data_IF_020208442151
#
_entry.id   IF_020208442151
#
_cell.length_a   1.000
_cell.length_b   1.000
_cell.length_c   1.000
_cell.angle_alpha   90.00
_cell.angle_beta   90.00
_cell.angle_gamma   90.00
#
_symmetry.space_group_name_H-M   'P 1'
#
loop_
_entity.id
_entity.type
_entity.pdbx_description
1 polymer ?
#
# COMPACT_ATOMS: atom_id res chain seq x y z
N UNK A 1 -9.01 12.92 7.12
CA UNK A 1 -9.86 12.91 5.38
C UNK A 1 -9.28 13.25 4.73
N UNK A 2 -8.16 13.87 4.83
CA UNK A 2 -7.20 14.69 3.69
C UNK A 2 -6.09 13.83 3.18
N UNK A 3 -5.32 12.71 3.49
CA UNK A 3 -4.22 11.89 3.13
C UNK A 3 -4.25 11.26 1.90
N UNK A 4 -4.98 11.13 0.72
CA UNK A 4 -5.19 10.95 -0.19
C UNK A 4 -3.81 10.83 -1.31
N UNK A 5 -3.48 9.93 -1.27
CA UNK A 5 -1.71 10.11 -2.08
C UNK A 5 -1.97 9.43 -3.46
N UNK A 6 -2.37 10.25 -4.58
CA UNK A 6 -2.44 9.83 -5.79
C UNK A 6 -1.61 9.28 -6.93
N UNK A 7 -1.54 7.77 -7.10
CA UNK A 7 -0.94 7.21 -7.80
C UNK A 7 -1.49 7.00 -9.22
N UNK A 8 -1.43 6.12 -9.88
CA UNK A 8 -1.90 5.39 -11.13
C UNK A 8 -3.67 5.86 -11.56
N UNK A 9 -4.16 5.94 -12.61
CA UNK A 9 -5.62 5.88 -12.44
C UNK A 9 -5.67 4.76 -13.75
N UNK A 10 -6.80 4.08 -13.01
CA UNK A 10 -7.15 2.83 -14.19
C UNK A 10 -8.60 3.24 -14.82
N UNK A 11 -8.96 2.65 -16.20
CA UNK A 11 -9.99 3.51 -16.45
C UNK A 11 -10.79 2.20 -17.50
N UNK A 12 -9.94 1.34 -18.11
CA UNK A 12 -10.14 -0.22 -18.89
C UNK A 12 -10.70 -1.28 -17.72
N UNK A 13 -11.38 -1.26 -17.87
CA UNK A 13 -12.40 -2.90 -17.47
C UNK A 13 -12.58 -4.08 -18.19
N UNK A 14 -11.94 -5.16 -18.00
CA UNK A 14 -11.83 -6.68 -18.88
C UNK A 14 -12.71 -7.29 -18.49
N UNK A 15 -13.44 -7.31 -17.62
CA UNK A 15 -14.34 -8.75 -16.99
C UNK A 15 -13.53 -8.69 -15.61
N UNK A 16 -11.96 -8.38 -15.38
CA UNK A 16 -11.36 -9.31 -13.82
C UNK A 16 -10.33 -8.61 -13.74
N UNK A 17 -9.92 -7.34 -14.77
CA UNK A 17 -8.55 -6.28 -14.52
C UNK A 17 -9.51 -5.03 -14.71
N UNK A 18 -8.60 -4.04 -13.77
CA UNK A 18 -8.55 -3.02 -13.95
C UNK A 18 -7.11 -2.21 -14.55
N UNK A 19 -6.99 -1.71 -15.67
CA UNK A 19 -6.11 -1.08 -16.43
C UNK A 19 -6.18 0.40 -16.86
N UNK A 20 -4.88 0.96 -16.55
CA UNK A 20 -4.73 2.52 -17.17
C UNK A 20 -4.85 2.48 -18.93
N UNK A 21 -4.75 3.89 -19.10
CA UNK A 21 -5.35 3.84 -20.56
C UNK A 21 -4.25 4.31 -21.24
N UNK A 22 -4.30 4.50 -22.59
CA UNK A 22 -3.13 4.21 -23.85
C UNK A 22 -2.45 5.83 -23.83
N UNK A 23 -1.99 5.50 -24.35
CA UNK A 23 -0.90 6.80 -24.61
C UNK A 23 -1.26 8.38 -24.53
N UNK A 24 -2.17 8.54 -25.30
CA UNK A 24 -2.97 9.62 -25.28
C UNK A 24 -4.02 10.40 -24.61
N UNK A 25 -4.27 9.79 -23.55
CA UNK A 25 -4.86 10.49 -22.20
C UNK A 25 -3.46 10.72 -21.48
N UNK A 26 -2.67 9.67 -21.86
CA UNK A 26 -0.99 10.45 -21.01
C UNK A 26 -0.25 11.39 -21.85
N UNK A 27 -1.15 12.12 -22.38
CA UNK A 27 -0.21 12.85 -23.14
C UNK A 27 -0.25 14.27 -22.34
N UNK A 28 0.85 14.58 -21.40
CA UNK A 28 1.30 15.86 -20.96
C UNK A 28 0.90 16.94 -21.45
N UNK A 29 1.09 17.25 -22.67
CA UNK A 29 0.94 18.28 -23.96
C UNK A 29 -0.80 18.59 -24.07
N UNK A 30 -1.84 17.80 -23.23
CA UNK A 30 -3.32 18.28 -23.10
C UNK A 30 -3.69 18.99 -21.74
N UNK A 31 -2.77 19.08 -20.94
CA UNK A 31 -3.19 19.64 -19.67
C UNK A 31 -3.04 21.26 -19.70
N UNK A 32 -4.08 21.72 -20.26
CA UNK A 32 -4.20 23.44 -19.73
C UNK A 32 -4.64 23.25 -18.56
N UNK A 33 -4.40 24.49 -17.73
CA UNK A 33 -4.18 24.77 -16.45
C UNK A 33 -5.76 25.16 -16.07
N UNK A 34 -6.33 24.91 -15.24
CA UNK A 34 -7.44 25.62 -14.83
C UNK A 34 -6.66 26.73 -13.66
N UNK A 35 -6.93 28.10 -13.27
CA UNK A 35 -6.23 28.58 -12.84
C UNK A 35 -6.87 28.21 -11.42
N UNK A 36 -5.95 27.95 -9.96
CA UNK A 36 -6.41 27.61 -8.83
C UNK A 36 -6.34 28.64 -7.87
N UNK A 37 -7.69 28.78 -7.11
CA UNK A 37 -7.55 29.94 -6.05
C UNK A 37 -6.51 29.77 -4.77
N UNK A 38 -5.24 30.25 -4.66
CA UNK A 38 -4.79 30.28 -4.01
C UNK A 38 -5.49 29.50 -2.36
N UNK A 39 -6.52 29.58 -2.18
CA UNK A 39 -6.97 29.11 -0.22
C UNK A 39 -7.20 28.08 -0.18
N UNK A 40 -6.91 26.80 -1.41
CA UNK A 40 -6.89 25.57 -1.25
C UNK A 40 -5.55 24.63 -1.39
N UNK A 41 -4.44 25.30 -1.73
CA UNK A 41 -3.01 25.13 -2.40
C UNK A 41 -2.56 24.42 -0.85
N UNK A 42 -1.82 23.02 -0.41
CA UNK A 42 -1.71 22.65 0.30
C UNK A 42 0.09 22.40 -0.50
N UNK A 43 1.00 22.48 0.42
CA UNK A 43 2.63 22.49 -0.34
C UNK A 43 3.21 21.91 0.92
N UNK A 44 4.55 20.83 0.40
CA UNK A 44 4.99 19.85 1.15
C UNK A 44 6.09 19.16 0.56
N UNK A 45 6.40 18.34 1.05
CA UNK A 45 7.67 18.07 0.87
C UNK A 45 7.98 16.21 0.79
N UNK A 46 7.69 15.46 -0.40
CA UNK A 46 7.95 14.13 -0.68
C UNK A 46 9.40 13.92 -0.43
N UNK A 47 9.95 12.53 0.15
CA UNK A 47 10.96 11.41 -0.27
C UNK A 47 10.36 10.00 -0.47
N UNK A 48 11.05 10.20 -1.88
CA UNK A 48 9.87 9.36 -2.19
C UNK A 48 11.09 8.18 -2.71
N UNK A 49 10.65 6.89 -2.01
CA UNK A 49 12.08 5.53 -2.74
C UNK A 49 11.83 5.31 -3.89
N UNK A 50 12.86 4.39 -4.38
CA UNK A 50 13.04 3.81 -5.78
C UNK A 50 11.48 3.20 -6.12
N UNK A 51 11.40 3.33 -7.20
CA UNK A 51 9.73 2.79 -7.99
C UNK A 51 10.17 1.86 -9.16
N UNK A 52 11.20 2.45 -9.83
CA UNK A 52 11.41 1.70 -11.21
C UNK A 52 10.19 2.57 -12.04
N UNK A 53 9.27 3.07 -11.21
CA UNK A 53 8.25 3.52 -12.53
C UNK A 53 8.51 5.46 -12.49
N UNK A 54 7.43 5.99 -13.36
CA UNK A 54 7.74 7.56 -13.58
C UNK A 54 6.99 7.79 -12.73
N UNK A 55 5.94 7.91 -11.95
CA UNK A 55 4.86 8.21 -10.96
C UNK A 55 5.47 8.67 -10.03
N UNK A 56 5.03 10.06 -10.10
CA UNK A 56 4.89 11.04 -8.89
C UNK A 56 3.95 10.82 -8.05
N UNK A 57 4.00 10.55 -6.61
CA UNK A 57 3.13 10.74 -5.51
C UNK A 57 2.83 11.57 -5.17
N UNK A 58 1.64 12.78 -4.86
CA UNK A 58 1.06 13.71 -4.57
C UNK A 58 -0.33 13.33 -4.10
N UNK A 59 -0.40 14.54 -3.19
CA UNK A 59 -1.88 14.27 -2.64
C UNK A 59 -3.06 15.14 -3.64
N UNK A 60 -4.42 14.55 -3.63
CA UNK A 60 -5.34 14.61 -4.75
C UNK A 60 -5.78 15.47 -4.07
N UNK A 61 -6.43 16.80 -4.72
CA UNK A 61 -6.22 16.87 -6.72
C UNK A 61 -4.52 17.64 -6.75
N UNK A 62 -3.76 16.86 -7.72
CA UNK A 62 -2.43 17.55 -7.84
C UNK A 62 -2.02 18.60 -8.80
N UNK A 63 -1.40 19.98 -8.16
CA UNK A 63 -1.19 20.83 -9.08
C UNK A 63 -0.09 20.60 -9.88
N UNK A 64 1.04 20.31 -9.10
CA UNK A 64 2.52 20.63 -9.84
C UNK A 64 3.59 19.65 -8.59
N UNK A 65 4.68 19.26 -9.27
CA UNK A 65 6.02 19.22 -7.89
C UNK A 65 7.36 20.09 -8.78
N UNK A 66 8.09 20.78 -7.80
CA UNK A 66 9.19 21.39 -8.64
C UNK A 66 10.42 20.02 -9.11
N UNK A 67 9.87 19.39 -9.87
CA UNK A 67 11.06 18.18 -10.53
C UNK A 67 10.23 18.53 -12.18
N UNK A 68 11.12 17.80 -12.96
CA UNK A 68 10.64 17.75 -14.55
C UNK A 68 9.92 16.71 -14.70
N UNK A 69 8.34 17.18 -15.13
CA UNK A 69 6.94 16.24 -14.91
C UNK A 69 5.93 16.77 -15.60
N UNK A 70 5.28 16.01 -15.73
CA UNK A 70 3.99 15.79 -16.70
C UNK A 70 2.90 15.80 -15.77
N UNK A 71 1.94 16.31 -16.01
CA UNK A 71 0.29 15.89 -15.24
C UNK A 71 -0.24 15.39 -16.79
N UNK A 72 -0.84 14.39 -16.56
CA UNK A 72 -1.98 14.15 -17.41
C UNK A 72 -3.62 14.33 -17.29
N UNK A 73 -4.34 14.02 -18.38
CA UNK A 73 -5.73 14.15 -18.20
C UNK A 73 -6.19 13.63 -16.76
N UNK A 74 -5.98 12.89 -16.49
CA UNK A 74 -6.48 12.16 -15.80
C UNK A 74 -5.68 12.23 -14.03
N UNK A 75 -4.76 13.27 -14.29
CA UNK A 75 -4.17 13.93 -13.10
C UNK A 75 -3.10 12.90 -12.28
N UNK A 76 -2.56 12.35 -13.33
CA UNK A 76 -0.89 11.58 -12.88
C UNK A 76 -0.28 12.49 -12.94
N UNK A 77 0.75 12.86 -12.01
CA UNK A 77 1.95 13.21 -12.45
C UNK A 77 3.03 12.17 -12.69
N UNK A 78 3.59 12.68 -14.01
CA UNK A 78 4.18 11.79 -14.10
C UNK A 78 5.82 12.46 -14.64
N UNK A 79 7.09 12.08 -13.84
CA UNK A 79 7.94 12.21 -13.89
C UNK A 79 8.82 11.67 -15.55
N UNK A 80 9.65 12.47 -15.86
CA UNK A 80 10.81 12.41 -17.04
C UNK A 80 11.78 11.26 -17.00
N UNK A 81 11.45 10.70 -16.71
CA UNK A 81 12.37 9.26 -16.55
C UNK A 81 11.52 8.13 -15.54
N UNK A 82 12.31 6.74 -15.43
CA UNK A 82 11.67 6.25 -13.88
C UNK A 82 12.80 6.69 -12.57
N UNK A 83 11.99 6.44 -11.32
CA UNK A 83 12.55 6.89 -10.29
C UNK A 83 13.21 5.75 -9.89
N UNK A 84 14.56 5.54 -9.89
CA UNK A 84 15.44 4.49 -9.76
C UNK A 84 16.64 4.75 -8.17
N UNK A 85 16.58 5.87 -8.03
CA UNK A 85 17.24 6.10 -6.61
C UNK A 85 16.07 6.74 -5.80
N UNK A 86 16.26 7.31 -4.58
CA UNK A 86 15.61 8.08 -3.72
C UNK A 86 15.70 9.37 -4.34
N UNK A 87 14.36 9.87 -4.38
CA UNK A 87 13.57 11.18 -4.98
C UNK A 87 13.12 11.94 -4.00
N UNK A 88 13.48 13.41 -3.56
CA UNK A 88 13.09 14.34 -2.70
C UNK A 88 12.29 15.32 -4.34
N UNK A 89 11.23 15.93 -3.38
CA UNK A 89 10.75 17.11 -4.50
C UNK A 89 9.32 17.54 -3.50
N UNK A 90 9.05 18.94 -3.84
CA UNK A 90 8.23 19.60 -3.30
C UNK A 90 6.91 19.59 -4.45
N UNK A 91 5.74 19.07 -3.72
CA UNK A 91 4.26 19.09 -4.39
C UNK A 91 3.58 20.10 -3.77
N UNK A 92 2.56 20.65 -5.01
CA UNK A 92 1.24 21.07 -4.78
C UNK A 92 0.31 20.47 -4.80
N UNK A 93 -0.39 20.47 -4.20
CA UNK A 93 -2.12 19.70 -4.16
C UNK A 93 -3.59 20.94 -3.99
N UNK A 94 -4.04 21.05 -4.23
CA UNK A 94 -5.65 21.14 -3.99
C UNK A 94 -6.32 20.17 -3.08
N UNK A 95 -6.34 20.44 -2.08
CA UNK A 95 -6.95 19.22 -0.76
C UNK A 95 -8.61 19.77 -0.65
N UNK A 96 -9.17 18.88 -0.43
CA UNK A 96 -10.80 18.66 -0.28
C UNK A 96 -11.86 19.68 -1.69
N UNK A 97 -11.26 19.42 -2.61
CA UNK A 97 -12.15 19.95 -3.70
C UNK A 97 -12.20 18.94 -4.84
N UNK A 98 -13.37 19.08 -5.52
CA UNK A 98 -13.20 18.37 -6.98
C UNK A 98 -12.35 18.42 -8.28
N UNK A 99 -11.69 17.27 -8.37
CA UNK A 99 -10.99 17.54 -9.60
C UNK A 99 -12.03 18.14 -11.13
N UNK A 100 -11.37 18.73 -11.43
CA UNK A 100 -11.72 19.56 -12.94
C UNK A 100 -11.70 18.45 -13.89
N UNK A 101 -12.70 18.10 -14.58
CA UNK A 101 -13.03 17.36 -15.67
C UNK A 101 -11.73 17.79 -17.05
N UNK A 102 -11.40 17.27 -17.32
CA UNK A 102 -10.42 17.67 -18.20
C UNK A 102 -10.51 18.67 -19.71
N UNK A 103 -10.13 18.96 -20.61
CA UNK A 103 -10.47 19.79 -21.83
C UNK A 103 -11.34 18.93 -23.20
N UNK A 104 -11.06 17.13 -22.54
CA UNK A 104 -11.95 16.56 -23.70
C UNK A 104 -13.34 15.80 -22.45
N UNK A 105 -13.83 16.43 -22.12
CA UNK A 105 -14.60 15.53 -20.96
C UNK A 105 -15.44 14.74 -21.59
N UNK A 106 -15.99 14.96 -22.74
CA UNK A 106 -16.59 13.83 -23.82
C UNK A 106 -16.12 12.53 -23.79
N UNK A 107 -14.98 12.82 -24.15
CA UNK A 107 -13.85 11.55 -24.29
C UNK A 107 -13.65 10.89 -23.13
N UNK A 108 -13.68 11.24 -22.07
CA UNK A 108 -13.98 11.38 -20.54
C UNK A 108 -14.75 10.34 -20.30
N UNK A 109 -15.92 10.78 -20.62
CA UNK A 109 -17.69 10.47 -20.08
C UNK A 109 -17.30 8.90 -21.17
N UNK A 110 -17.53 8.96 -22.51
CA UNK A 110 -17.20 7.64 -22.96
C UNK A 110 -16.05 6.68 -22.42
N UNK A 111 -15.21 6.79 -22.28
CA UNK A 111 -14.12 6.10 -21.59
C UNK A 111 -14.91 5.71 -20.11
N UNK A 112 -15.43 6.54 -18.98
CA UNK A 112 -15.91 6.32 -17.79
C UNK A 112 -17.23 5.74 -17.70
N UNK A 113 -17.96 5.49 -19.46
CA UNK A 113 -19.11 4.67 -19.22
C UNK A 113 -18.52 3.32 -19.69
N UNK A 114 -17.54 2.88 -20.29
CA UNK A 114 -16.92 1.49 -20.62
C UNK A 114 -17.22 0.34 -20.03
N UNK A 115 -17.86 -0.35 -20.42
CA UNK A 115 -17.79 -2.52 -19.82
C UNK A 115 -17.57 -2.65 -20.54
N UNK A 116 -17.24 -4.22 -20.29
CA UNK A 116 -17.25 -5.30 -21.51
C UNK A 116 -18.40 -5.71 -21.57
N UNK A 117 -18.81 -6.36 -22.42
CA UNK A 117 -20.44 -7.09 -22.85
C UNK A 117 -20.04 -8.62 -22.06
N UNK A 118 -21.34 -8.74 -21.82
CA UNK A 118 -21.48 -10.44 -21.42
C UNK A 118 -20.65 -10.55 -20.01
N UNK A 119 -20.95 -9.48 -18.85
CA UNK A 119 -19.57 -9.57 -17.66
C UNK A 119 -20.86 -9.40 -16.40
N UNK A 120 -21.04 -9.79 -15.24
CA UNK A 120 -21.48 -9.23 -14.09
C UNK A 120 -23.01 -9.06 -14.61
N UNK A 121 -23.68 -9.47 -15.31
CA UNK A 121 -25.02 -9.51 -15.33
C UNK A 121 -26.06 -8.75 -14.63
N UNK A 122 -26.07 -9.49 -13.06
CA UNK A 122 -26.94 -9.15 -11.61
C UNK A 122 -26.04 -7.76 -11.82
N UNK A 123 -25.19 -7.26 -11.51
CA UNK A 123 -24.47 -5.93 -10.94
C UNK A 123 -25.09 -5.28 -12.32
N UNK A 124 -24.93 -5.08 -13.44
CA UNK A 124 -25.29 -4.39 -14.44
C UNK A 124 -27.06 -3.98 -14.32
N UNK A 125 -27.72 -5.13 -13.88
CA UNK A 125 -29.22 -5.42 -13.43
C UNK A 125 -29.41 -4.26 -12.61
N UNK A 126 -28.89 -4.70 -11.51
CA UNK A 126 -29.06 -3.69 -10.17
C UNK A 126 -28.91 -2.47 -10.19
N UNK A 127 -27.53 -2.37 -10.86
CA UNK A 127 -26.90 -0.34 -11.67
C UNK A 127 -28.16 0.28 -12.17
N UNK A 128 -28.65 -0.69 -12.73
CA UNK A 128 -29.48 0.12 -14.39
C UNK A 128 -31.05 0.64 -13.79
N UNK A 129 -31.44 -0.44 -12.34
CA UNK A 129 -32.42 -0.45 -11.81
C UNK A 129 -32.54 0.49 -10.43
N UNK A 130 -31.36 0.76 -9.92
CA UNK A 130 -31.41 1.57 -9.03
C UNK A 130 -30.71 3.62 -10.03
N UNK A 131 -30.66 3.38 -11.02
CA UNK A 131 -30.22 3.94 -11.45
C UNK A 131 -31.74 4.91 -12.06
N UNK A 132 -32.39 4.41 -12.34
CA UNK A 132 -34.07 4.86 -12.67
C UNK A 132 -34.70 4.91 -11.29
N UNK A 133 -34.75 4.42 -10.47
CA UNK A 133 -35.60 4.33 -9.32
C UNK A 133 -34.65 5.92 -8.68
N UNK A 134 -33.31 6.29 -9.24
CA UNK A 134 -33.18 7.45 -8.59
C UNK A 134 -33.35 8.44 -9.28
N UNK A 135 -34.00 8.17 -10.68
CA UNK A 135 -33.87 9.59 -11.41
C UNK A 135 -32.73 9.90 -12.49
N UNK A 136 -31.63 8.79 -12.21
CA UNK A 136 -30.30 8.94 -12.94
C UNK A 136 -29.31 10.29 -12.37
N UNK A 137 -29.90 10.29 -11.17
CA UNK A 137 -28.52 11.48 -10.52
C UNK A 137 -27.73 10.47 -9.84
N UNK A 138 -26.23 11.09 -10.28
CA UNK A 138 -25.60 10.62 -9.92
C UNK A 138 -24.80 10.11 -8.42
N UNK A 139 -25.48 11.36 -7.90
CA UNK A 139 -24.85 11.69 -6.10
C UNK A 139 -25.97 10.68 -5.49
N UNK A 140 -27.12 10.45 -5.98
CA UNK A 140 -28.02 9.57 -5.34
C UNK A 140 -27.67 8.29 -5.66
N UNK A 141 -27.33 7.52 -6.57
CA UNK A 141 -26.68 6.54 -7.10
C UNK A 141 -26.01 6.05 -6.45
N UNK A 142 -24.88 7.04 -6.39
CA UNK A 142 -23.61 6.79 -5.35
C UNK A 142 -24.06 6.57 -3.50
N UNK A 143 -24.75 7.48 -3.24
CA UNK A 143 -25.36 7.36 -2.23
C UNK A 143 -26.04 5.75 -1.55
N UNK A 144 -26.74 5.35 -2.65
CA UNK A 144 -27.43 4.38 -2.49
C UNK A 144 -26.73 3.18 -2.75
N UNK A 145 -25.35 3.01 -3.61
CA UNK A 145 -24.23 1.75 -3.21
C UNK A 145 -23.62 2.24 -2.04
N UNK A 146 -23.25 3.16 -2.01
CA UNK A 146 -22.25 2.84 -0.43
C UNK A 146 -23.75 2.67 0.74
N UNK A 147 -24.87 3.30 0.89
CA UNK A 147 -25.57 2.35 1.61
C UNK A 147 -25.79 0.92 1.82
N UNK A 148 -25.80 0.46 0.54
CA UNK A 148 -25.50 -0.98 0.60
C UNK A 148 -24.62 -1.84 1.22
N UNK A 149 -23.74 -1.30 0.56
CA UNK A 149 -22.47 -1.52 1.02
C UNK A 149 -21.82 -2.07 3.07
N UNK A 150 -22.89 -0.59 3.50
CA UNK A 150 -23.08 -0.75 5.10
C UNK A 150 -24.26 -1.33 5.41
N UNK A 151 -25.00 -1.76 4.71
CA UNK A 151 -26.33 -2.73 5.36
C UNK A 151 -26.44 -3.70 4.99
N UNK A 152 -26.04 -4.37 3.87
CA UNK A 152 -26.06 -5.70 3.13
C UNK A 152 -24.87 -6.35 3.92
N UNK A 153 -24.27 -7.03 4.70
CA UNK A 153 -23.48 -7.34 5.53
C UNK A 153 -22.05 -7.90 4.74
N UNK A 154 -21.50 -6.38 4.41
CA UNK A 154 -20.04 -6.32 3.70
C UNK A 154 -19.61 -6.75 4.64
N UNK A 155 -17.79 -7.09 4.61
CA UNK A 155 -16.79 -6.84 5.42
C UNK A 155 -15.28 -6.75 4.72
N UNK A 156 -14.56 -6.23 5.49
CA UNK A 156 -13.55 -5.81 4.88
C UNK A 156 -12.24 -6.77 5.16
N UNK A 157 -12.07 -7.98 4.78
CA UNK A 157 -10.57 -8.81 4.65
C UNK A 157 -9.46 -8.78 3.68
N UNK A 158 -8.34 -8.74 4.00
CA UNK A 158 -7.03 -9.48 3.13
C UNK A 158 -6.87 -10.49 2.64
N UNK A 159 -7.84 -11.46 3.49
CA UNK A 159 -8.00 -13.03 3.19
C UNK A 159 -9.55 -12.71 2.60
N UNK A 160 -9.65 -12.35 1.69
CA UNK A 160 -10.81 -12.61 0.91
C UNK A 160 -10.54 -13.57 0.07
N UNK A 161 -11.75 -14.32 -0.46
CA UNK A 161 -11.80 -15.49 -1.18
C UNK A 161 -11.58 -14.86 -2.65
N UNK A 162 -11.46 -15.77 -3.52
CA UNK A 162 -10.93 -15.56 -5.31
C UNK A 162 -12.28 -15.95 -5.58
N UNK A 163 -12.01 -14.55 -6.52
CA UNK A 163 -13.32 -14.46 -7.12
C UNK A 163 -13.81 -15.21 -8.72
N UNK A 164 -14.89 -15.83 -9.23
CA UNK A 164 -15.08 -16.21 -10.51
C UNK A 164 -14.75 -15.11 -11.81
N UNK A 165 -15.41 -15.57 -13.03
CA UNK A 165 -15.54 -15.19 -14.09
C UNK A 165 -16.27 -13.40 -14.05
N UNK A 166 -17.28 -13.59 -13.29
CA UNK A 166 -18.26 -12.68 -13.00
C UNK A 166 -17.88 -12.04 -11.63
N UNK A 167 -16.76 -11.66 -11.51
CA UNK A 167 -15.80 -11.27 -10.30
C UNK A 167 -16.93 -10.22 -9.63
N UNK A 168 -17.15 -8.88 -10.20
CA UNK A 168 -18.07 -8.20 -9.22
C UNK A 168 -19.74 -8.79 -8.92
N UNK A 169 -20.28 -9.64 -9.57
CA UNK A 169 -21.46 -10.07 -9.37
C UNK A 169 -21.22 -11.26 -8.27
N UNK A 170 -20.18 -11.86 -8.14
CA UNK A 170 -19.84 -12.74 -6.92
C UNK A 170 -19.65 -12.22 -5.53
N UNK A 171 -18.70 -10.68 -5.95
CA UNK A 171 -18.42 -9.98 -4.49
C UNK A 171 -19.76 -9.36 -3.87
N UNK A 172 -20.72 -8.78 -5.34
CA UNK A 172 -21.57 -7.95 -3.98
C UNK A 172 -23.22 -9.34 -3.68
N UNK A 173 -23.16 -10.78 -4.54
CA UNK A 173 -24.00 -11.34 -3.86
C UNK A 173 -23.37 -12.22 -3.24
N UNK A 174 -22.80 -12.51 -3.59
CA UNK A 174 -22.23 -14.22 -2.67
C UNK A 174 -20.97 -14.06 -1.75
N UNK A 175 -20.16 -13.23 -1.81
CA UNK A 175 -18.76 -13.55 -0.89
C UNK A 175 -19.14 -12.55 -0.15
N UNK A 176 -19.30 -11.17 -0.44
CA UNK A 176 -19.63 -9.78 0.39
C UNK A 176 -18.62 -9.81 0.82
N UNK A 177 -17.00 -9.94 1.00
CA UNK A 177 -15.77 -10.00 1.68
C UNK A 177 -14.57 -9.51 0.61
N UNK A 178 -13.98 -8.40 1.17
CA UNK A 178 -13.64 -7.90 -0.27
C UNK A 178 -12.20 -6.80 0.63
N UNK A 179 -11.51 -6.16 -0.26
CA UNK A 179 -10.71 -5.36 0.70
C UNK A 179 -10.56 -3.80 -0.28
N UNK A 180 -9.86 -2.85 -0.39
CA UNK A 180 -10.28 -2.21 -1.10
C UNK A 180 -10.51 -1.43 -2.55
N UNK A 181 -9.53 -2.54 -3.58
CA UNK A 181 -9.72 -2.79 -4.65
C UNK A 181 -10.81 -3.41 -5.43
N UNK A 182 -11.58 -4.71 -4.31
CA UNK A 182 -12.75 -5.17 -4.34
C UNK A 182 -13.98 -3.99 -4.36
N UNK A 183 -14.27 -3.65 -3.30
CA UNK A 183 -15.02 -1.97 -3.23
C UNK A 183 -15.14 -0.91 -4.16
N UNK A 184 -13.55 -0.62 -4.53
CA UNK A 184 -13.04 0.59 -5.79
C UNK A 184 -13.65 -0.03 -6.99
N UNK A 185 -13.48 -1.54 -7.08
CA UNK A 185 -14.13 -1.79 -8.41
C UNK A 185 -15.67 -1.74 -8.73
N UNK A 186 -16.01 -2.98 -7.89
CA UNK A 186 -17.45 -3.12 -7.86
C UNK A 186 -18.22 -1.90 -7.61
N UNK A 187 -18.06 -0.79 -6.96
CA UNK A 187 -18.35 0.55 -7.04
C UNK A 187 -18.16 1.25 -8.56
N UNK A 188 -17.18 1.43 -8.93
CA UNK A 188 -16.64 1.87 -10.13
C UNK A 188 -17.78 1.13 -11.11
N UNK A 189 -17.71 -0.15 -11.39
CA UNK A 189 -18.53 -0.94 -12.37
C UNK A 189 -20.09 -0.55 -12.12
N UNK A 190 -20.36 -0.36 -11.04
CA UNK A 190 -22.08 -0.11 -10.78
C UNK A 190 -22.27 1.34 -11.22
N UNK A 191 -21.47 2.02 -11.16
CA UNK A 191 -21.69 3.60 -11.40
C UNK A 191 -21.66 3.65 -12.90
N UNK A 192 -20.90 3.04 -13.34
CA UNK A 192 -20.56 2.66 -15.19
C UNK A 192 -22.10 1.96 -15.76
N UNK A 193 -22.37 1.45 -14.85
CA UNK A 193 -24.16 0.35 -15.40
C UNK A 193 -25.30 0.98 -15.19
N UNK A 194 -24.92 1.75 -14.16
CA UNK A 194 -26.08 3.31 -14.08
C UNK A 194 -26.05 4.51 -15.12
N UNK A 195 -25.28 4.55 -15.67
CA UNK A 195 -24.92 5.27 -16.69
C UNK A 195 -24.42 6.68 -16.06
N UNK A 196 -23.47 6.63 -15.33
CA UNK A 196 -22.00 7.33 -14.43
C UNK A 196 -20.48 7.12 -14.72
N UNK A 197 -20.18 8.26 -15.44
CA UNK A 197 -18.49 8.00 -16.06
C UNK A 197 -17.66 8.34 -14.74
N UNK A 198 -17.59 6.67 -14.54
CA UNK A 198 -16.57 6.52 -13.36
C UNK A 198 -14.87 6.09 -14.04
N UNK A 199 -14.28 5.91 -12.66
CA UNK A 199 -12.95 5.94 -12.81
C UNK A 199 -11.96 5.13 -11.62
N UNK A 200 -11.28 3.93 -11.68
CA UNK A 200 -10.42 3.44 -10.31
C UNK A 200 -8.99 4.48 -10.08
N UNK A 201 -8.97 4.88 -8.77
CA UNK A 201 -7.69 5.61 -8.57
C UNK A 201 -6.94 4.69 -7.53
N UNK A 202 -5.40 4.23 -8.09
CA UNK A 202 -4.66 3.71 -6.71
C UNK A 202 -3.55 4.58 -6.22
N UNK A 203 -3.03 4.18 -5.30
CA UNK A 203 -1.93 5.03 -4.49
C UNK A 203 -1.98 4.72 -3.05
N UNK A 204 -2.12 5.83 -1.89
CA UNK A 204 -1.91 5.48 -0.81
C UNK A 204 -3.30 6.34 -0.04
N UNK A 205 -3.27 5.92 0.87
CA UNK A 205 -4.03 6.37 1.49
C UNK A 205 -3.53 6.21 3.08
N UNK A 206 -3.78 7.57 4.00
CA UNK A 206 -3.37 7.69 5.40
C UNK A 206 -2.06 8.31 5.13
N UNK A 207 -0.98 7.80 6.20
CA UNK A 207 0.20 7.40 6.83
C UNK A 207 0.26 7.50 8.34
N UNK A 208 1.62 7.28 9.06
CA UNK A 208 1.80 7.39 10.16
C UNK A 208 2.70 8.48 10.23
N UNK A 209 1.99 9.27 11.13
CA UNK A 209 2.92 11.08 11.47
C UNK A 209 3.85 11.00 12.61
N UNK A 210 4.92 10.90 12.75
CA UNK A 210 6.19 10.56 13.24
C UNK A 210 6.28 11.55 14.79
N UNK A 211 5.87 11.63 15.71
CA UNK A 211 5.89 12.70 16.77
C UNK A 211 7.00 13.54 16.93
N UNK A 212 8.23 12.66 17.09
CA UNK A 212 9.61 12.96 16.99
C UNK A 212 10.36 14.38 16.37
N UNK A 213 9.76 14.37 15.19
CA UNK A 213 10.35 15.02 13.70
C UNK A 213 9.59 15.56 12.71
N UNK A 214 7.91 15.55 12.94
CA UNK A 214 6.65 15.40 12.59
C UNK A 214 6.17 15.17 10.69
N UNK A 215 7.58 14.12 10.30
CA UNK A 215 7.15 13.80 9.15
C UNK A 215 6.09 12.31 8.92
N UNK A 216 5.01 12.65 8.02
CA UNK A 216 4.35 11.79 7.46
C UNK A 216 5.25 10.29 7.07
N UNK A 217 4.98 8.79 7.47
CA UNK A 217 5.28 7.97 6.89
C UNK A 217 4.43 7.22 5.87
N UNK A 218 4.33 7.16 4.93
CA UNK A 218 3.58 6.52 3.83
C UNK A 218 4.32 4.72 3.20
N UNK A 219 3.74 3.97 3.48
CA UNK A 219 4.17 2.29 3.47
C UNK A 219 3.59 1.84 2.18
N UNK A 220 4.14 0.97 1.82
CA UNK A 220 3.49 0.04 1.13
C UNK A 220 2.08 -0.69 1.56
N UNK A 221 1.95 -0.81 2.97
CA UNK A 221 0.89 -1.37 4.20
C UNK A 221 -0.20 -0.52 3.53
N UNK A 222 -0.10 0.84 3.49
CA UNK A 222 -1.11 1.87 3.72
C UNK A 222 -1.47 2.50 1.63
N UNK A 223 -0.74 1.16 0.90
CA UNK A 223 -1.56 0.87 -0.39
C UNK A 223 -2.81 0.91 -0.61
N UNK A 224 -3.67 2.09 -1.38
CA UNK A 224 -5.33 2.00 -1.39
C UNK A 224 -5.85 2.10 -2.55
N UNK A 225 -7.04 1.74 -3.03
CA UNK A 225 -7.98 2.26 -4.26
C UNK A 225 -9.38 2.84 -3.90
N UNK A 226 -9.82 4.28 -4.53
CA UNK A 226 -10.45 4.56 -4.48
C UNK A 226 -11.31 4.97 -5.70
N UNK A 227 -12.21 5.55 -6.07
CA UNK A 227 -13.28 5.46 -7.04
C UNK A 227 -13.36 7.39 -7.23
N UNK A 228 -13.46 7.72 -8.20
CA UNK A 228 -13.86 8.73 -9.17
C UNK A 228 -14.98 9.01 -9.71
N UNK A 229 -15.77 9.68 -9.74
CA UNK A 229 -17.11 9.90 -10.47
C UNK A 229 -17.65 11.31 -11.09
N UNK A 230 -17.80 11.19 -12.03
CA UNK A 230 -18.37 12.63 -13.34
C UNK A 230 -19.26 12.77 -12.53
N UNK A 231 -19.65 13.74 -11.57
CA UNK A 231 -20.31 15.38 -11.39
C UNK A 231 -20.73 16.17 -12.70
N UNK A 232 -22.26 16.31 -13.37
CA UNK A 232 -22.22 16.79 -14.74
C UNK A 232 -21.65 18.31 -13.74
N UNK A 233 -21.27 18.85 -14.39
CA UNK A 233 -20.74 20.91 -14.54
C UNK A 233 -19.90 21.12 -13.16
N UNK A 234 -19.44 19.88 -12.80
CA UNK A 234 -18.61 20.27 -11.61
C UNK A 234 -17.08 19.35 -11.36
N UNK A 235 -17.23 18.25 -12.41
CA UNK A 235 -16.26 17.51 -12.20
C UNK A 235 -16.19 16.55 -11.51
N UNK A 236 -15.03 15.67 -11.29
CA UNK A 236 -14.31 14.10 -10.37
C UNK A 236 -14.78 14.47 -8.83
N UNK A 237 -15.45 14.02 -8.92
CA UNK A 237 -16.18 13.45 -7.26
C UNK A 237 -15.04 12.31 -6.59
N UNK A 238 -13.96 12.57 -6.20
CA UNK A 238 -13.48 11.10 -4.99
C UNK A 238 -14.66 10.69 -3.91
N UNK A 239 -14.52 9.47 -4.24
CA UNK A 239 -15.77 8.83 -3.50
C UNK A 239 -14.71 7.45 -2.78
N UNK A 240 -14.96 7.31 -1.81
CA UNK A 240 -14.15 5.76 -1.09
C UNK A 240 -14.92 4.75 -0.55
N UNK A 241 -15.19 3.93 -0.85
CA UNK A 241 -17.11 2.53 -1.19
C UNK A 241 -15.85 2.05 0.48
N UNK A 242 -14.45 1.77 0.69
CA UNK A 242 -14.13 1.50 1.97
C UNK A 242 -14.80 1.83 3.11
N UNK A 243 -14.40 3.47 2.97
CA UNK A 243 -14.75 3.95 4.13
C UNK A 243 -16.19 3.42 4.79
N UNK A 244 -17.40 3.07 3.60
CA UNK A 244 -18.56 2.60 4.17
C UNK A 244 -18.89 1.33 4.81
N UNK A 245 -17.96 0.23 4.75
CA UNK A 245 -17.83 -0.82 5.21
C UNK A 245 -16.68 -0.74 6.80
N UNK A 246 -15.62 -0.21 6.19
CA UNK A 246 -14.23 -0.07 7.18
C UNK A 246 -13.97 1.83 7.46
N UNK A 247 -15.11 2.39 8.22
CA UNK A 247 -14.59 3.50 8.46
C UNK A 247 -13.56 4.02 9.46
N UNK A 248 -13.11 3.07 10.37
CA UNK A 248 -11.75 2.58 11.26
C UNK A 248 -10.39 2.94 10.25
N UNK A 249 -10.36 2.48 9.23
CA UNK A 249 -9.07 2.08 8.17
C UNK A 249 -9.09 3.55 7.34
N UNK A 250 -10.39 4.23 7.40
CA UNK A 250 -10.04 5.62 6.90
C UNK A 250 -10.03 6.97 7.68
N UNK A 251 -10.37 6.72 8.99
CA UNK A 251 -10.71 7.44 10.24
C UNK A 251 -8.66 7.72 10.55
N UNK A 252 -8.55 6.14 10.41
CA UNK A 252 -6.99 6.18 11.20
C UNK A 252 -5.78 7.54 10.57
N UNK A 253 -6.01 8.35 9.22
CA UNK A 253 -6.11 9.63 8.97
C UNK A 253 -5.63 10.33 10.12
N UNK A 254 -5.99 10.20 11.38
CA UNK A 254 -5.86 10.98 12.21
C UNK A 254 -5.93 10.35 13.97
N UNK A 255 -5.84 9.25 13.73
CA UNK A 255 -5.73 8.58 15.20
C UNK A 255 -4.28 7.53 15.20
N UNK A 256 -3.47 8.22 15.88
CA UNK A 256 -2.49 7.15 16.66
C UNK A 256 -3.56 7.56 17.79
N UNK A 257 -3.29 6.67 18.90
CA UNK A 257 -2.87 4.69 18.86
C UNK A 257 -3.68 4.35 19.09
N UNK A 258 -4.66 3.37 18.40
CA UNK A 258 -5.73 2.43 18.93
C UNK A 258 -5.66 1.08 18.55
N UNK A 259 -4.41 0.72 17.39
CA UNK A 259 -3.74 -0.66 16.98
C UNK A 259 -2.78 -0.50 18.73
N UNK A 260 -2.69 0.32 18.77
CA UNK A 260 -1.52 0.26 20.21
C UNK A 260 -2.45 -0.15 21.39
N UNK A 261 -2.85 -1.09 21.32
CA UNK A 261 -2.72 -2.10 22.99
C UNK A 261 -1.34 -2.10 23.36
N UNK A 262 -0.96 -1.35 23.89
CA UNK A 262 0.02 -0.74 24.59
C UNK A 262 1.23 -1.24 24.41
N UNK A 263 1.89 -0.62 23.16
CA UNK A 263 3.34 -0.45 22.90
C UNK A 263 4.47 -0.20 24.22
N UNK A 264 4.30 0.53 25.03
CA UNK A 264 4.81 0.32 26.19
C UNK A 264 4.85 -1.10 27.01
N UNK A 265 3.42 -1.80 26.94
CA UNK A 265 3.25 -3.19 27.90
C UNK A 265 3.82 -4.55 27.18
N UNK A 266 3.81 -4.40 25.26
CA UNK A 266 4.68 -5.46 24.54
C UNK A 266 5.78 -6.14 25.21
N UNK A 267 5.92 -7.46 25.20
CA UNK A 267 7.15 -7.86 25.47
C UNK A 267 7.92 -8.18 24.58
N UNK A 268 9.52 -8.41 24.41
CA UNK A 268 10.10 -8.43 23.47
C UNK A 268 10.10 -9.76 22.72
N UNK A 269 9.75 -10.47 22.86
CA UNK A 269 9.27 -11.60 22.11
C UNK A 269 7.97 -11.40 20.91
N UNK A 270 7.13 -10.69 21.67
CA UNK A 270 5.46 -10.54 20.89
C UNK A 270 6.26 -9.07 19.63
N UNK A 271 6.83 -8.54 20.21
CA UNK A 271 7.70 -7.05 19.03
C UNK A 271 8.35 -8.14 18.10
N UNK A 272 8.95 -9.33 18.16
CA UNK A 272 9.71 -9.64 17.24
C UNK A 272 8.82 -10.25 16.75
N UNK A 273 7.94 -11.28 17.07
CA UNK A 273 6.76 -11.93 16.23
C UNK A 273 5.84 -11.24 15.49
N UNK A 274 5.76 -9.71 15.68
CA UNK A 274 4.69 -9.05 14.93
C UNK A 274 5.88 -8.45 13.90
N UNK A 275 7.14 -7.78 14.36
CA UNK A 275 8.02 -7.78 13.36
C UNK A 275 8.33 -9.04 12.02
N UNK A 276 8.78 -9.83 12.55
CA UNK A 276 8.47 -11.32 12.09
C UNK A 276 7.73 -11.67 10.82
N UNK A 277 6.49 -11.63 11.55
CA UNK A 277 4.87 -11.69 10.51
C UNK A 277 5.08 -10.34 9.14
N UNK A 278 5.36 -9.15 9.70
CA UNK A 278 5.47 -7.82 8.86
C UNK A 278 6.61 -7.98 7.59
N UNK A 279 8.02 -8.85 7.81
CA UNK A 279 8.91 -9.60 7.35
C UNK A 279 8.51 -10.34 6.77
N UNK A 280 7.63 -11.42 6.97
CA UNK A 280 7.46 -12.35 6.52
C UNK A 280 6.67 -12.23 4.83
N UNK A 281 5.65 -11.53 5.27
CA UNK A 281 4.61 -10.94 4.05
C UNK A 281 5.38 -10.00 3.13
N UNK A 282 6.47 -9.09 3.80
CA UNK A 282 7.32 -8.50 2.43
C UNK A 282 8.13 -9.33 2.06
N UNK A 283 8.79 -10.91 2.44
CA UNK A 283 9.25 -11.46 2.08
C UNK A 283 8.52 -12.54 0.87
N UNK A 284 7.38 -12.82 1.38
CA UNK A 284 6.37 -13.41 0.17
C UNK A 284 6.12 -12.66 -0.98
N UNK A 285 6.13 -11.75 -0.67
CA UNK A 285 5.60 -10.57 -1.94
C UNK A 285 6.99 -9.69 -3.11
N UNK A 286 7.72 -9.98 -1.82
CA UNK A 286 9.42 -9.46 -2.37
C UNK A 286 9.94 -11.06 -3.43
N UNK A 287 10.19 -11.81 -3.03
CA UNK A 287 10.50 -12.60 -3.45
C UNK A 287 10.32 -13.54 -4.66
N UNK A 288 8.83 -12.63 -5.09
CA UNK A 288 8.29 -13.41 -6.15
C UNK A 288 8.60 -12.43 -7.35
N UNK A 289 9.26 -11.49 -7.13
CA UNK A 289 9.29 -10.38 -8.09
C UNK A 289 10.97 -9.99 -8.31
N UNK A 290 11.89 -10.59 -7.69
CA UNK A 290 13.40 -10.71 -7.81
C UNK A 290 13.83 -10.90 -8.97
N UNK A 291 13.63 -10.29 -10.01
CA UNK A 291 13.89 -10.28 -11.73
C UNK A 291 15.71 -10.54 -11.19
N UNK A 292 16.02 -11.49 -11.75
CA UNK A 292 17.41 -12.62 -11.78
C UNK A 292 18.20 -11.12 -12.71
N UNK A 293 17.85 -10.03 -13.74
CA UNK A 293 18.19 -8.84 -14.00
C UNK A 293 18.88 -7.93 -13.38
N UNK A 294 18.89 -7.30 -11.83
CA UNK A 294 19.11 -6.50 -11.02
C UNK A 294 20.67 -6.84 -10.53
N UNK A 295 20.57 -8.44 -10.56
CA UNK A 295 22.07 -9.32 -10.13
C UNK A 295 22.99 -9.19 -10.70
N UNK A 296 22.61 -8.83 -12.18
CA UNK A 296 23.89 -8.77 -13.17
C UNK A 296 24.18 -7.29 -13.52
N UNK A 297 23.55 -6.52 -12.90
CA UNK A 297 23.58 -4.93 -13.01
C UNK A 297 25.05 -4.46 -11.91
N UNK A 298 24.95 -5.27 -11.30
CA UNK A 298 25.83 -5.31 -9.67
C UNK A 298 27.26 -5.88 -9.95
N UNK A 299 26.98 -6.81 -10.60
CA UNK A 299 28.46 -7.28 -10.83
C UNK A 299 28.91 -6.82 -11.79
N UNK A 300 28.53 -6.19 -13.36
CA UNK A 300 29.29 -5.26 -13.84
C UNK A 300 29.75 -3.70 -13.71
N UNK A 301 29.22 -3.32 -12.91
CA UNK A 301 29.72 -2.02 -12.07
C UNK A 301 30.93 -2.47 -10.74
N UNK A 302 31.09 -3.26 -10.83
CA UNK A 302 32.65 -3.88 -9.94
C UNK A 302 33.84 -4.44 -11.17
N UNK A 303 33.37 -3.91 -12.32
CA UNK A 303 34.74 -4.70 -13.09
C UNK A 303 34.98 -5.86 -12.97
N UNK A 304 34.10 -6.69 -13.39
CA UNK A 304 34.36 -8.16 -13.36
C UNK A 304 33.83 -8.62 -15.20
N UNK A 305 34.74 -8.49 -15.92
CA UNK A 305 35.00 -8.90 -17.25
C UNK A 305 35.16 -10.52 -17.13
N UNK A 306 35.33 -11.59 -16.10
CA UNK A 306 36.10 -12.66 -15.90
C UNK A 306 34.79 -13.29 -16.18
N UNK A 307 35.54 -15.00 -16.64
CA UNK A 307 34.49 -15.91 -16.89
C UNK A 307 34.17 -16.35 -15.69
N UNK A 308 32.88 -17.33 -16.09
CA UNK A 308 31.76 -17.43 -15.00
C UNK A 308 32.55 -18.78 -13.93
N UNK A 309 33.84 -19.26 -14.07
CA UNK A 309 34.64 -19.93 -12.95
C UNK A 309 35.04 -19.14 -11.92
N UNK A 310 35.52 -18.37 -12.08
CA UNK A 310 35.90 -17.06 -10.99
C UNK A 310 34.76 -16.70 -10.27
N UNK A 311 33.14 -16.26 -10.90
CA UNK A 311 32.16 -16.08 -10.14
C UNK A 311 31.81 -17.25 -8.98
N UNK A 312 31.83 -18.16 -9.90
CA UNK A 312 31.89 -19.47 -9.18
C UNK A 312 33.05 -19.26 -8.01
N UNK A 313 33.72 -19.38 -7.83
CA UNK A 313 34.90 -19.43 -6.92
C UNK A 313 34.22 -18.34 -5.96
N UNK A 314 33.97 -17.02 -6.10
CA UNK A 314 34.07 -16.15 -5.50
C UNK A 314 32.64 -16.33 -4.43
N UNK A 315 31.56 -16.91 -4.98
CA UNK A 315 30.36 -17.52 -4.48
C UNK A 315 30.48 -18.72 -3.22
N UNK A 316 31.45 -19.40 -4.00
CA UNK A 316 31.92 -20.59 -3.17
C UNK A 316 32.62 -20.02 -1.55
N UNK A 317 33.50 -19.35 -2.05
CA UNK A 317 34.04 -18.71 -0.65
C UNK A 317 33.06 -17.79 0.00
N UNK A 318 32.33 -17.16 -0.39
CA UNK A 318 31.45 -16.43 0.51
C UNK A 318 30.56 -17.32 1.49
N UNK A 319 30.01 -18.15 0.58
CA UNK A 319 29.37 -19.04 1.37
C UNK A 319 30.43 -19.56 2.31
N UNK A 320 31.70 -20.45 1.91
CA UNK A 320 32.07 -21.20 2.73
C UNK A 320 32.38 -20.24 4.05
N UNK A 321 32.88 -18.71 3.88
CA UNK A 321 33.30 -17.66 5.17
C UNK A 321 31.71 -18.18 6.10
N UNK A 322 30.10 -17.54 5.51
CA UNK A 322 28.86 -17.42 6.20
C UNK A 322 28.78 -18.92 6.98
N UNK A 323 29.34 -20.09 6.33
CA UNK A 323 29.64 -21.55 7.20
C UNK A 323 30.28 -21.15 8.21
N UNK A 324 31.69 -20.68 8.27
CA UNK A 324 32.69 -21.20 9.21
C UNK A 324 32.19 -19.59 10.13
N UNK A 325 31.69 -18.22 9.99
CA UNK A 325 31.00 -17.63 11.14
C UNK A 325 29.70 -18.44 11.76
N UNK A 326 29.24 -18.99 10.98
CA UNK A 326 27.95 -19.79 11.53
C UNK A 326 28.49 -20.51 12.45
N UNK A 327 29.63 -21.85 12.37
CA UNK A 327 29.87 -22.72 12.94
C UNK A 327 31.00 -22.23 13.86
N UNK A 328 31.48 -20.80 14.03
CA UNK A 328 32.04 -20.02 15.39
C UNK A 328 31.02 -19.70 16.08
N UNK A 329 30.21 -19.27 15.67
CA UNK A 329 28.74 -18.33 16.63
C UNK A 329 27.70 -19.86 17.53
N UNK A 330 27.76 -21.24 16.51
CA UNK A 330 26.93 -21.82 17.13
C UNK A 330 28.43 -22.70 18.32
N UNK A 331 29.70 -22.83 17.98
CA UNK A 331 30.73 -23.45 18.92
C UNK A 331 31.15 -22.37 19.81
N UNK A 332 31.21 -21.07 20.17
CA UNK A 332 31.36 -20.21 21.52
C UNK A 332 30.36 -20.45 22.46
N UNK A 333 29.26 -20.61 22.08
CA UNK A 333 28.40 -20.91 23.58
C UNK A 333 28.50 -22.44 23.54
N UNK A 334 28.87 -23.34 22.85
CA UNK A 334 28.89 -24.61 23.21
C UNK A 334 30.44 -24.83 24.18
N UNK A 335 31.32 -24.10 23.59
CA UNK A 335 32.44 -24.24 24.51
C UNK A 335 32.53 -23.63 25.96
N UNK A 336 31.65 -22.64 26.03
CA UNK A 336 31.40 -21.89 27.49
C UNK A 336 29.82 -22.97 28.44
N UNK A 337 29.29 -24.26 28.05
CA UNK A 337 28.68 -24.64 28.63
C UNK A 337 29.45 -26.07 28.83
N UNK A 338 30.75 -26.20 28.74
CA UNK A 338 31.73 -26.79 29.58
C UNK A 338 32.13 -26.52 31.07
N UNK A 339 30.93 -26.10 31.59
CA UNK A 339 31.38 -25.70 32.74
C UNK A 339 31.92 -26.92 33.59
N UNK A 340 33.19 -26.52 33.79
CA UNK A 340 34.01 -27.92 34.68
C UNK A 340 33.37 -28.45 36.09
N UNK A 341 32.91 -29.79 35.69
CA UNK A 341 32.51 -29.97 36.76
C UNK A 341 33.22 -30.14 38.26
N UNK A 342 34.13 -29.73 38.39
CA UNK A 342 34.83 -29.48 39.66
C UNK A 342 33.92 -28.34 40.18
N UNK A 343 33.76 -27.09 39.76
CA UNK A 343 33.11 -26.12 40.30
C UNK A 343 31.61 -26.05 40.92
N UNK A 344 30.78 -27.99 40.10
CA UNK A 344 29.83 -27.87 41.06
C UNK A 344 29.59 -28.81 42.05
N UNK A 345 30.99 -29.53 42.02
CA UNK A 345 31.36 -30.50 43.26
C UNK A 345 32.04 -29.65 44.14
N UNK A 346 32.46 -28.16 43.97
CA UNK A 346 32.46 -27.52 45.16
C UNK A 346 31.57 -26.96 45.82
N UNK A 347 30.96 -26.44 45.27
CA UNK A 347 29.69 -25.70 45.56
C UNK A 347 28.82 -26.50 46.10
N UNK A 348 28.23 -27.90 45.77
CA UNK A 348 27.85 -28.88 46.84
C UNK A 348 28.54 -29.16 48.16
N UNK A 349 29.88 -29.41 48.10
CA UNK A 349 30.72 -29.14 49.17
C UNK A 349 30.48 -28.37 50.25
N UNK A 350 30.47 -27.54 49.58
CA UNK A 350 30.37 -25.88 50.48
C UNK A 350 29.16 -25.84 51.05
N UNK A 351 27.95 -26.65 50.54
CA UNK A 351 26.51 -26.04 50.89
C UNK A 351 26.16 -27.43 52.02
N UNK A 352 27.12 -28.53 51.81
CA UNK A 352 27.03 -29.59 52.61
C UNK A 352 28.18 -29.58 54.06
N UNK A 353 28.87 -28.59 54.34
CA UNK A 353 29.39 -28.14 55.03
C UNK A 353 28.99 -26.92 56.15
N UNK A 354 28.27 -26.33 55.25
CA UNK A 354 27.42 -25.31 55.84
C UNK A 354 26.49 -25.19 57.29
N UNK A 355 25.91 -26.78 57.62
CA UNK A 355 25.39 -27.04 58.48
C UNK A 355 26.24 -27.64 59.97
N UNK A 356 27.63 -27.94 59.19
CA UNK A 356 28.78 -28.43 60.45
C UNK A 356 29.67 -26.77 61.15
N UNK A 357 29.72 -25.83 59.96
CA UNK A 357 30.52 -25.15 60.37
C UNK A 357 29.95 -24.10 61.78
N UNK A 358 29.64 -24.79 62.65
CA UNK A 358 28.82 -24.26 63.70
C UNK A 358 29.34 -22.85 64.49
N UNK A 359 28.37 -21.94 64.68
CA UNK A 359 28.33 -20.61 65.16
C UNK A 359 29.01 -20.56 66.49
N UNK A 360 30.84 -19.92 66.44
CA UNK A 360 31.32 -19.07 67.43
C UNK A 360 30.54 -18.19 68.18
N UNK A 361 30.13 -17.52 69.28
CA UNK A 361 29.60 -16.27 69.63
C UNK A 361 30.42 -16.11 69.88
N UNK A 362 30.39 -14.33 69.93
CA UNK A 362 31.44 -13.09 71.09
C UNK A 362 32.40 -12.65 70.56
N UNK A 363 32.26 -11.06 70.42
CA UNK A 363 32.78 -10.48 71.67
C UNK A 363 34.06 -9.84 71.47
N UNK A 364 34.00 -8.48 70.92
CA UNK A 364 34.66 -7.45 71.18
C UNK A 364 35.04 -5.87 70.23
#
# INVERSE_FOLDING_TARGET
EQFYWRGPVLWRFDGETWSGMSNWLRNPRLSEGARVPDSVNQRYEVMLEPTDRPWLILLDVPVRADVEHSLTLDLQAMRKGTINSLLRYRGESMVGVMAPMSAFPETERRWGLRLPQSYNPRAVELAQRWSQEVGGNARALSDRILNHFRTANFSYSLSAPELGRDSVDDFLFNSRVGYCEHYASAYTFMMRAGGVPARVVTGYYGGYLNPFDGHMIVRNSDAHAWAEIAIPDQGWLRVDPTAAVAPQRVDRSGLGPQLAGDWSQASWGDRLLIMADAVGTWWNRTMLAFDARAQLALLENMGLDGRWEQRALLLIGAFLIFVLVGALIIWAPWRRRRQDPMIRLHRRFEALLRPWLGTRPEGL
#
